data_IF_859938383324
#
_entry.id   IF_859938383324
#
_cell.length_a   1.000
_cell.length_b   1.000
_cell.length_c   1.000
_cell.angle_alpha   90.00
_cell.angle_beta   90.00
_cell.angle_gamma   90.00
#
_symmetry.space_group_name_H-M   'P 1'
#
loop_
_entity.id
_entity.type
_entity.pdbx_description
1 polymer ?
#
# COMPACT_ATOMS: atom_id res chain seq x y z
N UNK A 1 18.40 18.66 16.75
CA UNK A 1 17.75 17.20 16.18
C UNK A 1 17.16 16.72 14.99
N UNK A 2 17.76 16.38 14.18
CA UNK A 2 16.98 16.31 13.02
C UNK A 2 16.06 14.92 12.90
N UNK A 3 14.81 15.16 13.04
CA UNK A 3 13.60 14.12 13.24
C UNK A 3 13.54 13.36 11.86
N UNK A 4 14.27 12.27 11.45
CA UNK A 4 14.05 11.61 10.18
C UNK A 4 13.20 10.62 9.84
N UNK A 5 12.06 11.08 9.55
CA UNK A 5 11.11 10.45 9.41
C UNK A 5 10.93 9.90 8.52
N UNK A 6 10.95 8.14 7.88
CA UNK A 6 10.83 7.78 6.84
C UNK A 6 9.83 7.53 6.85
N UNK A 7 8.93 7.45 5.80
CA UNK A 7 7.79 6.66 4.91
C UNK A 7 8.32 6.17 3.54
N UNK A 8 7.53 5.64 3.72
CA UNK A 8 7.17 4.76 2.60
C UNK A 8 5.51 4.61 1.69
N UNK A 9 5.64 5.19 0.66
CA UNK A 9 4.47 5.65 0.09
C UNK A 9 4.26 4.44 -0.78
N UNK A 10 3.29 3.70 -1.13
CA UNK A 10 2.84 2.25 -1.97
C UNK A 10 1.78 2.82 -2.57
N UNK A 11 1.96 2.82 -3.89
CA UNK A 11 1.02 3.16 -4.76
C UNK A 11 0.28 1.75 -5.70
N UNK A 12 -1.01 1.63 -5.45
CA UNK A 12 -1.52 0.07 -6.37
C UNK A 12 -2.26 0.96 -7.44
N UNK A 13 -2.25 0.30 -8.63
CA UNK A 13 -3.81 0.72 -9.51
C UNK A 13 -4.37 -0.59 -10.13
N UNK A 14 -5.47 -0.86 -9.94
CA UNK A 14 -6.37 -1.87 -10.78
C UNK A 14 -6.65 -1.16 -12.20
N UNK A 15 -6.07 -1.34 -12.96
CA UNK A 15 -6.31 -1.44 -14.68
C UNK A 15 -6.72 -2.79 -15.33
N UNK A 16 -7.97 -2.23 -15.20
CA UNK A 16 -8.82 -3.96 -16.14
C UNK A 16 -8.91 -3.33 -17.66
N UNK A 17 -9.13 -4.08 -18.64
CA UNK A 17 -9.36 -3.61 -19.71
C UNK A 17 -9.15 -2.09 -20.57
N UNK A 18 -8.05 -1.32 -19.60
CA UNK A 18 -7.61 -0.61 -20.16
C UNK A 18 -8.00 0.74 -19.38
N UNK A 19 -8.96 0.42 -18.64
CA UNK A 19 -9.95 1.60 -17.83
C UNK A 19 -9.47 1.42 -16.05
N UNK A 20 -8.66 2.36 -15.44
CA UNK A 20 -8.53 2.47 -14.57
C UNK A 20 -9.66 2.34 -13.12
N UNK A 21 -9.83 1.26 -12.87
CA UNK A 21 -10.90 1.00 -12.35
C UNK A 21 -11.11 1.35 -10.46
N UNK A 22 -9.85 1.12 -10.12
CA UNK A 22 -9.53 1.55 -8.65
C UNK A 22 -7.82 1.79 -8.38
N UNK A 23 -7.90 2.84 -7.03
CA UNK A 23 -6.12 3.15 -7.34
C UNK A 23 -6.53 2.62 -5.79
N UNK A 24 -5.19 2.06 -5.48
CA UNK A 24 -4.72 1.72 -3.84
C UNK A 24 -3.89 2.64 -3.69
N UNK A 25 -3.88 3.43 -2.82
CA UNK A 25 -2.69 4.18 -1.93
C UNK A 25 -2.10 3.86 -0.52
N UNK A 26 -1.14 3.17 0.03
CA UNK A 26 -1.22 2.75 1.14
C UNK A 26 0.16 3.80 1.48
N UNK A 27 0.21 4.21 2.84
CA UNK A 27 1.25 4.82 3.46
C UNK A 27 1.92 4.09 4.55
N UNK A 28 3.10 3.23 4.34
CA UNK A 28 3.73 2.45 5.34
C UNK A 28 4.86 3.44 5.91
N UNK A 29 4.31 3.52 7.75
CA UNK A 29 4.69 4.61 8.23
C UNK A 29 6.37 3.34 8.81
N UNK A 30 7.49 3.83 8.79
CA UNK A 30 9.19 2.94 9.22
C UNK A 30 9.12 3.84 10.58
N UNK A 31 8.49 4.79 11.59
CA UNK A 31 8.55 5.12 12.87
C UNK A 31 7.40 4.56 13.82
N UNK A 32 8.06 4.10 15.27
CA UNK A 32 6.72 3.44 15.86
C UNK A 32 5.35 5.03 16.19
N UNK A 33 5.50 5.67 15.88
CA UNK A 33 5.06 6.73 16.04
C UNK A 33 4.00 7.15 15.12
N UNK A 34 3.83 6.60 13.68
CA UNK A 34 3.50 6.85 12.45
C UNK A 34 2.65 5.65 11.78
N UNK A 35 1.18 5.99 11.69
CA UNK A 35 0.52 4.99 11.37
C UNK A 35 0.46 4.83 9.78
N UNK A 36 0.56 3.10 9.73
CA UNK A 36 -0.02 2.90 8.18
C UNK A 36 -0.98 3.23 7.61
N UNK A 37 -1.39 4.09 6.99
CA UNK A 37 -2.98 4.70 6.39
C UNK A 37 -3.06 3.68 5.07
N UNK A 38 -3.97 3.62 4.51
CA UNK A 38 -4.30 2.91 3.18
C UNK A 38 -5.76 3.81 2.85
N UNK A 39 -5.48 4.11 1.95
CA UNK A 39 -6.71 4.91 1.07
C UNK A 39 -7.04 3.93 0.05
N UNK A 40 -8.09 3.86 -0.03
CA UNK A 40 -9.13 3.22 -1.68
C UNK A 40 -9.50 4.28 -2.44
N UNK A 41 -9.26 4.68 -3.70
CA UNK A 41 -10.17 5.34 -4.58
C UNK A 41 -10.92 4.52 -5.67
N UNK A 42 -12.17 4.50 -5.41
CA UNK A 42 -12.32 4.07 -6.65
C UNK A 42 -12.96 4.74 -7.49
N UNK A 43 -12.70 4.80 -8.87
CA UNK A 43 -12.35 5.86 -9.94
C UNK A 43 -14.05 5.35 -10.95
N UNK A 44 -13.90 4.01 -10.93
CA UNK A 44 -15.27 3.53 -11.77
C UNK A 44 -15.66 2.17 -11.12
N UNK A 45 -16.81 2.47 -10.54
CA UNK A 45 -17.69 1.25 -9.29
C UNK A 45 -18.79 0.73 -10.47
N UNK A 46 -18.97 0.43 -11.56
CA UNK A 46 -19.47 -0.31 -12.51
C UNK A 46 -18.59 -1.60 -13.05
N UNK A 47 -16.86 -0.83 -13.19
CA UNK A 47 -15.98 -1.57 -13.68
C UNK A 47 -15.34 -2.33 -12.40
N UNK A 48 -15.47 -1.92 -11.36
CA UNK A 48 -15.12 -2.33 -10.02
C UNK A 48 -16.14 -3.97 -9.69
N UNK A 49 -17.67 -3.17 -9.60
CA UNK A 49 -18.64 -4.37 -9.48
C UNK A 49 -18.36 -5.72 -10.58
N UNK A 50 -17.79 -5.18 -11.91
CA UNK A 50 -17.72 -6.33 -13.09
C UNK A 50 -16.36 -7.05 -12.54
N UNK A 51 -15.54 -6.34 -12.31
CA UNK A 51 -14.21 -7.00 -11.59
C UNK A 51 -14.01 -7.35 -10.17
N UNK A 52 -14.69 -7.37 -9.75
CA UNK A 52 -14.90 -7.76 -7.96
C UNK A 52 -13.53 -8.31 -8.00
N UNK A 53 -13.31 -9.92 -8.47
CA UNK A 53 -12.52 -10.84 -7.94
C UNK A 53 -11.17 -10.40 -8.51
N UNK A 54 -10.15 -9.85 -9.60
CA UNK A 54 -9.39 -8.97 -10.01
C UNK A 54 -9.29 -7.81 -8.94
N UNK A 55 -10.19 -7.25 -8.77
CA UNK A 55 -9.67 -5.99 -7.55
C UNK A 55 -9.50 -6.53 -6.36
N UNK A 56 -10.11 -7.73 -5.51
CA UNK A 56 -9.62 -8.79 -4.54
C UNK A 56 -8.43 -8.86 -4.50
N UNK A 57 -8.15 -9.46 -5.54
CA UNK A 57 -6.76 -10.31 -5.85
C UNK A 57 -5.64 -8.97 -6.09
N UNK A 58 -5.94 -8.01 -6.44
CA UNK A 58 -5.02 -6.77 -6.91
C UNK A 58 -4.71 -6.11 -5.23
N UNK A 59 -6.05 -5.86 -4.40
CA UNK A 59 -6.13 -5.54 -2.92
C UNK A 59 -5.37 -6.41 -2.05
N UNK A 60 -5.48 -7.83 -2.43
CA UNK A 60 -4.52 -9.15 -1.75
C UNK A 60 -2.98 -8.95 -2.07
N UNK A 61 -2.95 -8.24 -2.91
CA UNK A 61 -1.30 -9.11 -3.26
C UNK A 61 -0.61 -7.22 -3.05
N UNK A 62 -1.53 -6.53 -3.30
CA UNK A 62 -1.04 -4.93 -2.52
C UNK A 62 -0.93 -5.03 -0.80
N UNK A 63 -2.04 -5.48 -0.36
CA UNK A 63 -1.92 -5.80 0.98
C UNK A 63 -0.69 -6.77 1.62
N UNK A 64 -0.11 -8.15 0.64
CA UNK A 64 1.07 -8.77 0.85
C UNK A 64 2.15 -7.99 0.54
N UNK A 65 2.27 -6.96 -0.54
CA UNK A 65 3.33 -6.35 -0.93
C UNK A 65 3.37 -5.14 0.31
N UNK A 66 2.55 -4.34 0.99
CA UNK A 66 2.47 -3.72 1.85
C UNK A 66 3.17 -3.82 3.43
N UNK A 67 2.54 -5.54 3.51
CA UNK A 67 3.43 -6.07 4.68
C UNK A 67 4.64 -6.60 4.24
N UNK A 68 5.02 -7.11 3.44
CA UNK A 68 6.76 -7.16 3.22
C UNK A 68 7.41 -6.18 3.27
N UNK A 69 6.65 -4.58 2.59
CA UNK A 69 7.76 -3.88 3.33
C UNK A 69 7.69 -2.91 4.15
N UNK A 70 6.90 -3.37 4.75
CA UNK A 70 6.58 -3.10 6.67
C UNK A 70 7.65 -3.84 7.30
N UNK A 71 7.66 -5.49 7.25
CA UNK A 71 8.67 -6.20 7.25
C UNK A 71 10.15 -5.69 7.09
N UNK A 72 10.71 -5.70 5.44
CA UNK A 72 11.74 -5.31 5.75
C UNK A 72 12.69 -3.97 6.31
N UNK A 73 11.32 -3.03 5.89
CA UNK A 73 11.81 -1.87 6.78
C UNK A 73 12.18 -2.06 8.46
N UNK A 74 10.77 -2.73 9.08
CA UNK A 74 11.53 -2.77 10.77
C UNK A 74 12.43 -3.86 10.96
N UNK A 75 12.86 -5.08 9.85
CA UNK A 75 14.28 -5.49 9.84
C UNK A 75 15.52 -4.57 9.78
N UNK A 76 15.39 -3.61 8.66
CA UNK A 76 16.26 -2.83 8.95
C UNK A 76 16.80 -1.71 9.86
N UNK A 77 15.22 -1.22 10.34
CA UNK A 77 15.51 -0.69 11.33
C UNK A 77 15.65 -1.25 12.30
N UNK A 78 15.87 -2.26 12.84
CA UNK A 78 15.96 -3.05 14.39
C UNK A 78 17.12 -3.28 13.78
N UNK A 79 18.26 -3.66 12.96
CA UNK A 79 19.55 -4.26 13.05
C UNK A 79 20.28 -2.51 12.80
N UNK A 80 20.22 -1.63 13.08
CA UNK A 80 20.51 -0.06 13.36
C UNK A 80 20.76 0.42 14.49
N UNK A 81 20.56 -0.31 15.73
CA UNK A 81 20.89 -0.22 16.76
C UNK A 81 22.02 -1.42 17.10
N UNK A 82 22.96 -1.28 17.25
CA UNK A 82 24.03 -1.84 17.46
C UNK A 82 24.99 -0.54 17.75
#
# INVERSE_FOLDING_TARGET
MLSKEKKVQLSGRSLINNVEVARFSAQVATDINDSTTMNTYINDQEAYRKNLKAVRADSDEFRAYVRDEEDKIFAEDTETKE
#
